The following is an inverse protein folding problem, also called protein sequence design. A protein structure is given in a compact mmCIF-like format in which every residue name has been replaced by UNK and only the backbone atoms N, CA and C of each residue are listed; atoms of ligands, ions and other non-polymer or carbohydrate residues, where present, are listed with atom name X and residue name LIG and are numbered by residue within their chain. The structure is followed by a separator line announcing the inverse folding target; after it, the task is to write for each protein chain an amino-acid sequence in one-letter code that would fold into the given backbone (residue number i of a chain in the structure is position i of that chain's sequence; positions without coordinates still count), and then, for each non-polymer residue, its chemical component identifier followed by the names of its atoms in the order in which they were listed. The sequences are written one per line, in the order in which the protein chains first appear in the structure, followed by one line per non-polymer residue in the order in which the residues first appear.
data_IF_692019409244
#
_entry.id   IF_692019409244
#
_cell.length_a   1.000
_cell.length_b   1.000
_cell.length_c   1.000
_cell.angle_alpha   90.00
_cell.angle_beta   90.00
_cell.angle_gamma   90.00
#
_symmetry.space_group_name_H-M   'P 1'
#
loop_
_entity.id
_entity.type
_entity.pdbx_description
1 polymer ?
#
# COMPACT_ATOMS: atom_id res chain seq x y z
N UNK A 1 -4.04 -0.64 13.57
CA UNK A 1 -3.85 -0.33 11.83
C UNK A 1 -4.53 -1.13 10.83
N UNK A 2 -5.52 -0.59 10.88
CA UNK A 2 -6.86 -1.47 9.38
C UNK A 2 -6.32 -0.02 8.26
N UNK A 3 -5.41 -0.86 7.47
CA UNK A 3 -5.01 -0.11 6.45
C UNK A 3 -6.60 -0.23 5.75
N UNK A 4 -7.30 0.27 5.34
CA UNK A 4 -8.37 0.51 4.69
C UNK A 4 -8.68 -0.17 3.94
N UNK A 5 -9.63 -1.06 3.16
CA UNK A 5 -9.72 -1.74 2.34
C UNK A 5 -9.69 -0.87 0.67
N UNK A 6 -10.23 0.17 0.84
CA UNK A 6 -10.40 1.34 -0.16
C UNK A 6 -9.37 2.01 -0.76
N UNK A 7 -7.85 2.12 0.58
CA UNK A 7 -6.84 2.41 0.80
C UNK A 7 -5.91 1.11 -0.22
N UNK A 8 -6.22 -0.25 0.48
CA UNK A 8 -5.57 -1.14 -0.24
C UNK A 8 -5.74 -1.23 -2.26
N UNK A 9 -6.97 -0.89 -2.08
CA UNK A 9 -7.94 -1.13 -3.77
C UNK A 9 -7.20 -0.17 -4.65
N UNK A 10 -7.00 0.67 -3.88
CA UNK A 10 -6.58 1.96 -4.74
C UNK A 10 -4.71 1.97 -5.12
N UNK A 11 -3.95 1.62 -3.93
CA UNK A 11 -2.85 1.37 -4.21
C UNK A 11 -2.51 0.31 -5.22
N UNK A 12 -3.26 -0.97 -5.35
CA UNK A 12 -2.75 -2.28 -6.12
C UNK A 12 -3.72 -1.93 -7.58
N UNK A 13 -4.62 -0.83 -7.81
CA UNK A 13 -5.08 -0.26 -9.25
C UNK A 13 -4.19 0.75 -9.79
N UNK A 14 -3.21 1.12 -9.24
CA UNK A 14 -2.48 2.31 -9.76
C UNK A 14 -1.53 1.73 -9.56
N UNK A 15 -1.08 1.05 -9.08
CA UNK A 15 0.94 0.30 -9.07
C UNK A 15 0.80 -1.40 -9.68
N UNK A 16 -0.43 -1.58 -9.01
CA UNK A 16 -0.35 -3.21 -10.20
C UNK A 16 -0.87 -3.29 -11.29
N UNK A 17 -0.88 -4.50 -12.20
CA UNK A 17 -1.28 -4.82 -13.66
C UNK A 17 -2.74 -4.23 -13.75
N UNK A 18 -3.50 -4.89 -12.51
CA UNK A 18 -4.92 -5.02 -12.46
C UNK A 18 -5.35 -4.85 -11.11
N UNK A 19 -6.77 -4.62 -10.65
CA UNK A 19 -7.44 -4.38 -9.36
C UNK A 19 -7.33 -5.70 -8.45
N UNK A 20 -6.97 -7.15 -9.23
CA UNK A 20 -6.72 -8.34 -8.36
C UNK A 20 -5.32 -8.17 -8.64
N UNK A 21 -4.65 -7.57 -9.22
CA UNK A 21 -2.98 -7.96 -9.19
C UNK A 21 -2.14 -7.36 -7.94
N UNK A 22 -2.55 -8.29 -6.72
CA UNK A 22 -2.08 -8.82 -5.36
C UNK A 22 -0.35 -8.36 -5.18
N UNK A 23 0.15 -9.28 -6.72
CA UNK A 23 1.39 -10.01 -6.39
C UNK A 23 2.33 -9.69 -6.75
N UNK A 24 2.26 -8.53 -7.85
CA UNK A 24 3.66 -7.82 -8.11
C UNK A 24 4.26 -7.24 -7.63
N UNK A 25 5.32 -7.37 -7.67
CA UNK A 25 6.33 -6.32 -7.06
C UNK A 25 6.12 -5.29 -6.98
N UNK A 26 5.67 -4.42 -8.26
CA UNK A 26 5.64 -2.52 -8.12
C UNK A 26 4.63 -2.68 -7.02
N UNK A 27 3.05 -3.56 -6.81
CA UNK A 27 2.07 -3.12 -6.34
C UNK A 27 2.57 -3.67 -4.75
N UNK A 28 3.48 -4.60 -4.32
CA UNK A 28 3.90 -4.82 -3.20
C UNK A 28 4.78 -3.63 -2.82
N UNK A 29 5.84 -3.01 -3.14
CA UNK A 29 6.56 -2.13 -3.24
C UNK A 29 5.84 -0.88 -2.78
N UNK A 30 4.54 -0.68 -3.49
CA UNK A 30 3.73 0.69 -2.96
C UNK A 30 3.00 0.58 -1.64
N UNK A 31 2.75 -1.34 -1.38
CA UNK A 31 1.85 -0.72 -0.47
C UNK A 31 2.95 -1.30 0.99
N UNK A 32 3.98 -1.59 1.03
CA UNK A 32 4.88 -1.53 2.21
C UNK A 32 6.20 0.04 2.10
N UNK A 33 5.92 0.77 1.47
CA UNK A 33 6.00 2.53 1.15
C UNK A 33 5.16 2.71 1.92
N UNK A 34 4.19 2.27 1.53
CA UNK A 34 2.59 3.76 2.08
C UNK A 34 2.74 2.64 4.03
N UNK A 35 2.73 1.73 3.89
CA UNK A 35 3.30 1.15 5.54
C UNK A 35 4.45 1.94 6.14
N UNK A 36 5.46 2.18 5.95
CA UNK A 36 6.60 2.25 6.31
C UNK A 36 6.24 3.96 6.39
N UNK A 37 5.97 5.01 6.02
CA UNK A 37 5.70 6.14 5.96
C UNK A 37 4.60 6.43 7.12
N UNK A 38 3.56 5.72 7.30
CA UNK A 38 2.62 5.78 8.12
C UNK A 38 3.60 5.54 9.43
N UNK A 39 4.05 4.52 9.60
CA UNK A 39 5.04 4.14 10.71
C UNK A 39 5.72 5.11 11.45
N UNK A 40 6.40 5.84 10.25
CA UNK A 40 7.40 7.00 10.31
C UNK A 40 6.63 7.97 10.70
N UNK A 41 5.83 8.50 10.29
CA UNK A 41 4.62 9.38 11.11
C UNK A 41 4.01 8.79 12.20
N UNK A 42 3.89 7.52 12.34
CA UNK A 42 3.14 7.71 13.85
C UNK A 42 4.16 7.71 14.94
N UNK A 43 5.93 7.59 14.45
CA UNK A 43 6.60 7.34 15.68
C UNK A 43 7.40 8.79 15.45
N UNK A 44 6.73 9.41 14.65
CA UNK A 44 7.46 11.02 15.08
C UNK A 44 6.69 11.55 16.18
N UNK A 45 8.02 12.22 17.10
CA UNK A 45 6.86 12.97 18.96
C UNK A 45 7.08 14.20 18.48
#
# INVERSE_FOLDING_TARGET
MYLDSEKKKEIFGTYGKSNTDTGSPEAQIALFSYRIAHLTEHLKV
#
